data_IF_529870832582
#
_entry.id   IF_529870832582
#
_cell.length_a   1.000
_cell.length_b   1.000
_cell.length_c   1.000
_cell.angle_alpha   90.00
_cell.angle_beta   90.00
_cell.angle_gamma   90.00
#
_symmetry.space_group_name_H-M   'P 1'
#
loop_
_entity.id
_entity.type
_entity.pdbx_description
1 polymer ?
#
# COMPACT_ATOMS: atom_id res chain seq x y z
N UNK A 1 38.43 33.10 16.27
CA UNK A 1 36.91 33.27 15.04
C UNK A 1 37.05 31.85 14.29
N UNK A 2 35.82 31.30 14.90
CA UNK A 2 35.98 29.85 14.13
C UNK A 2 35.14 29.66 13.21
N UNK A 3 35.39 29.01 11.63
CA UNK A 3 34.08 28.96 10.53
C UNK A 3 33.47 27.56 11.08
N UNK A 4 31.64 28.04 10.55
CA UNK A 4 31.35 27.04 10.66
C UNK A 4 31.19 25.67 9.84
N UNK A 5 31.05 24.77 10.38
CA UNK A 5 31.07 23.29 9.50
C UNK A 5 30.00 23.32 8.68
N UNK A 6 29.93 23.25 7.21
CA UNK A 6 28.84 22.86 6.31
C UNK A 6 28.31 21.40 6.46
N UNK A 7 27.19 20.93 7.13
CA UNK A 7 26.62 20.08 6.94
C UNK A 7 26.29 19.69 5.29
N UNK A 8 27.13 18.72 4.72
CA UNK A 8 26.68 18.25 3.20
C UNK A 8 25.90 17.19 3.78
N UNK A 9 24.49 16.85 3.00
CA UNK A 9 24.42 15.71 2.23
C UNK A 9 23.40 14.74 2.89
N UNK A 10 22.18 15.05 3.21
CA UNK A 10 20.69 14.78 3.17
C UNK A 10 19.93 14.92 2.14
N UNK A 11 20.35 14.67 0.52
CA UNK A 11 19.34 14.62 -0.23
C UNK A 11 20.00 13.90 -1.61
N UNK A 12 19.99 12.75 -1.45
CA UNK A 12 20.26 11.88 -3.02
C UNK A 12 20.50 10.56 -2.71
N UNK A 13 19.01 10.04 -1.67
CA UNK A 13 18.08 8.75 -2.07
C UNK A 13 16.81 9.14 -2.93
N UNK A 14 16.10 9.56 -3.40
CA UNK A 14 14.92 10.08 -3.98
C UNK A 14 15.11 9.93 -5.55
N UNK A 15 16.77 9.97 -6.11
CA UNK A 15 16.58 9.72 -7.59
C UNK A 15 16.90 8.32 -8.08
N UNK A 16 16.89 7.26 -7.15
CA UNK A 16 16.71 5.95 -7.38
C UNK A 16 15.84 5.27 -8.04
N UNK A 17 14.54 5.30 -7.46
CA UNK A 17 13.07 5.02 -7.08
C UNK A 17 12.87 5.04 -8.46
N UNK A 18 12.78 6.59 -9.40
CA UNK A 18 11.99 6.32 -10.38
C UNK A 18 12.21 5.58 -11.50
N UNK A 19 13.82 5.01 -11.62
CA UNK A 19 14.22 3.98 -12.03
C UNK A 19 13.82 2.32 -11.95
N UNK A 20 13.03 2.30 -10.84
CA UNK A 20 12.89 1.28 -10.37
C UNK A 20 10.65 1.22 -10.38
N UNK A 21 10.58 2.17 -11.12
CA UNK A 21 8.80 2.08 -11.51
C UNK A 21 8.55 2.35 -12.69
N UNK A 22 9.49 2.49 -13.92
CA UNK A 22 8.96 2.75 -15.27
C UNK A 22 9.56 1.25 -15.74
N UNK A 23 8.33 0.81 -16.98
CA UNK A 23 8.65 -0.46 -17.26
C UNK A 23 9.55 -0.15 -18.50
N UNK A 24 10.42 -0.98 -18.57
CA UNK A 24 11.17 -0.80 -20.03
C UNK A 24 10.63 -0.70 -21.23
N UNK A 25 10.27 0.61 -21.60
CA UNK A 25 9.19 -0.26 -22.93
C UNK A 25 8.19 1.50 -23.03
N UNK A 26 8.00 2.35 -22.24
CA UNK A 26 6.75 3.62 -22.73
C UNK A 26 7.49 4.44 -23.47
N UNK A 27 7.07 4.58 -24.73
CA UNK A 27 7.18 5.49 -25.32
C UNK A 27 6.13 6.85 -24.54
N UNK A 28 7.03 7.95 -25.05
CA UNK A 28 7.05 9.48 -24.18
C UNK A 28 5.29 9.59 -24.40
N UNK A 29 4.65 9.63 -23.34
CA UNK A 29 3.22 10.49 -23.85
C UNK A 29 3.13 11.99 -23.03
N UNK A 30 3.10 12.69 -24.19
CA UNK A 30 2.69 13.77 -23.95
C UNK A 30 1.50 14.04 -23.47
N UNK A 31 1.73 14.79 -22.11
CA UNK A 31 0.59 15.38 -21.22
C UNK A 31 0.14 16.86 -22.11
N UNK A 32 -0.90 17.01 -22.53
CA UNK A 32 -0.96 18.44 -22.66
C UNK A 32 -2.44 19.03 -21.84
N UNK A 33 -2.12 19.58 -21.11
CA UNK A 33 -2.87 20.05 -19.94
C UNK A 33 -3.26 21.53 -20.72
N UNK A 34 -4.96 21.23 -20.99
CA UNK A 34 -5.44 22.39 -20.84
C UNK A 34 -6.20 22.92 -19.43
N UNK A 35 -5.80 24.13 -19.19
CA UNK A 35 -5.89 24.86 -17.98
C UNK A 35 -7.86 24.71 -17.55
N UNK A 36 -8.26 24.11 -16.94
CA UNK A 36 -9.84 24.55 -16.45
C UNK A 36 -9.82 25.36 -15.71
N UNK A 37 -10.73 26.41 -15.50
CA UNK A 37 -10.89 27.84 -14.50
C UNK A 37 -11.54 27.30 -13.69
N UNK A 38 -11.36 27.28 -12.21
CA UNK A 38 -12.00 27.39 -11.10
C UNK A 38 -12.64 28.57 -10.44
N UNK A 39 -13.97 29.08 -11.02
CA UNK A 39 -14.65 30.07 -10.50
C UNK A 39 -14.34 30.50 -8.90
N UNK A 40 -13.96 31.55 -8.63
CA UNK A 40 -14.74 32.06 -7.60
C UNK A 40 -15.37 31.60 -6.26
N UNK A 41 -14.68 31.28 -5.41
CA UNK A 41 -15.11 31.40 -3.83
C UNK A 41 -16.01 32.13 -3.52
N UNK A 42 -16.95 32.51 -3.26
CA UNK A 42 -17.52 33.70 -1.86
C UNK A 42 -17.15 33.81 -0.61
N UNK A 43 -16.90 34.28 -0.44
CA UNK A 43 -16.73 34.30 1.21
C UNK A 43 -18.17 34.62 1.97
N UNK A 44 -18.51 33.58 2.67
CA UNK A 44 -19.47 33.71 3.75
C UNK A 44 -19.41 34.97 5.11
N UNK A 45 -20.21 35.76 5.23
CA UNK A 45 -19.97 36.29 6.95
C UNK A 45 -20.16 35.22 8.06
N UNK A 46 -19.09 35.14 8.84
CA UNK A 46 -19.54 34.76 10.33
C UNK A 46 -19.64 36.20 11.48
N UNK A 47 -21.16 35.59 11.97
CA UNK A 47 -21.72 36.43 13.43
C UNK A 47 -22.33 35.31 14.02
N UNK A 48 -22.20 35.26 15.22
CA UNK A 48 -23.21 34.72 16.40
C UNK A 48 -22.94 33.74 16.62
N UNK A 49 -22.59 33.35 18.68
CA UNK A 49 -23.34 33.77 19.58
C UNK A 49 -24.26 32.68 20.90
N UNK A 50 -24.37 32.75 21.65
CA UNK A 50 -24.66 31.25 22.18
C UNK A 50 -24.41 30.16 21.86
N UNK A 51 -24.85 29.13 23.03
CA UNK A 51 -24.90 29.38 24.47
C UNK A 51 -24.68 27.67 25.29
N UNK A 52 -24.05 27.93 26.23
CA UNK A 52 -23.72 26.82 26.70
C UNK A 52 -25.00 26.15 27.08
N UNK A 53 -24.62 24.45 26.63
CA UNK A 53 -25.45 23.69 27.72
C UNK A 53 -24.15 22.48 27.89
N UNK A 54 -23.84 21.82 29.01
CA UNK A 54 -23.19 20.50 29.66
C UNK A 54 -23.83 19.80 28.81
N UNK A 55 -23.55 18.70 28.19
CA UNK A 55 -24.18 17.26 27.73
C UNK A 55 -23.21 16.27 28.20
N UNK A 56 -24.08 15.52 29.63
CA UNK A 56 -22.97 14.24 30.14
C UNK A 56 -22.75 13.40 29.13
N UNK A 57 -21.29 12.76 29.31
CA UNK A 57 -20.68 12.10 28.76
C UNK A 57 -21.16 10.81 29.13
N UNK A 58 -22.50 9.84 28.76
CA UNK A 58 -22.38 9.11 28.98
C UNK A 58 -21.85 7.61 28.02
N UNK A 59 -20.57 7.28 28.35
CA UNK A 59 -19.88 6.11 28.15
C UNK A 59 -20.52 4.96 27.75
N UNK A 60 -21.18 4.10 26.58
CA UNK A 60 -21.56 3.15 26.31
C UNK A 60 -20.82 2.17 26.27
N UNK A 61 -19.99 2.10 26.62
CA UNK A 61 -18.96 0.75 26.00
C UNK A 61 -19.84 -0.16 25.76
N UNK A 62 -19.78 -0.28 24.61
CA UNK A 62 -20.86 -1.40 23.37
C UNK A 62 -19.19 -2.26 23.10
N UNK A 63 -18.59 -3.60 23.99
CA UNK A 63 -18.12 -4.14 23.23
C UNK A 63 -18.91 -4.99 21.81
N UNK A 64 -18.99 -4.20 20.78
CA UNK A 64 -19.28 -5.10 19.69
C UNK A 64 -17.61 -5.87 19.61
N UNK A 65 -18.57 -7.59 19.75
CA UNK A 65 -17.65 -8.33 19.17
C UNK A 65 -18.18 -8.44 17.87
N UNK A 66 -17.42 -8.13 17.37
CA UNK A 66 -17.53 -8.36 15.42
C UNK A 66 -17.24 -9.97 15.28
N UNK A 67 -18.18 -10.50 15.34
CA UNK A 67 -18.38 -11.64 14.47
C UNK A 67 -17.26 -11.76 13.48
N UNK A 68 -16.74 -12.85 12.69
CA UNK A 68 -15.50 -12.45 11.88
C UNK A 68 -16.87 -13.51 10.75
N UNK A 69 -17.86 -12.54 9.90
CA UNK A 69 -18.86 -13.05 9.58
C UNK A 69 -17.69 -12.60 7.78
N UNK A 70 -16.87 -13.68 7.59
CA UNK A 70 -16.20 -14.14 6.48
C UNK A 70 -17.18 -14.08 5.43
N UNK A 71 -17.06 -12.64 4.76
CA UNK A 71 -17.56 -12.60 3.69
C UNK A 71 -17.21 -13.76 2.36
N UNK A 72 -18.50 -13.99 1.50
CA UNK A 72 -17.86 -15.17 0.59
C UNK A 72 -17.33 -14.05 -0.93
N UNK A 73 -16.02 -14.76 -0.78
CA UNK A 73 -15.49 -14.22 -2.14
C UNK A 73 -15.84 -14.58 -3.24
N UNK A 74 -16.24 -13.52 -4.51
CA UNK A 74 -17.31 -13.58 -5.92
C UNK A 74 -16.65 -14.75 -6.47
N UNK A 75 -15.26 -14.51 -6.86
CA UNK A 75 -14.74 -15.16 -7.91
C UNK A 75 -13.44 -16.06 -7.47
N UNK A 76 -13.01 -17.18 -8.06
CA UNK A 76 -11.60 -17.70 -8.04
C UNK A 76 -10.71 -17.12 -8.19
N UNK A 77 -10.18 -16.00 -8.88
CA UNK A 77 -9.21 -15.18 -8.77
C UNK A 77 -9.44 -14.73 -7.74
N UNK A 78 -10.57 -14.01 -6.62
CA UNK A 78 -10.40 -13.24 -5.65
C UNK A 78 -9.84 -14.26 -4.62
N UNK A 79 -10.24 -15.40 -4.62
CA UNK A 79 -9.79 -16.32 -4.11
C UNK A 79 -8.02 -16.82 -4.06
N UNK A 80 -7.67 -16.65 -5.32
CA UNK A 80 -6.01 -17.19 -5.54
C UNK A 80 -5.40 -15.87 -4.77
N UNK A 81 -5.30 -14.58 -5.27
CA UNK A 81 -5.07 -13.50 -4.61
C UNK A 81 -5.47 -13.61 -3.17
N UNK A 82 -6.69 -13.85 -2.27
CA UNK A 82 -6.65 -13.59 -0.78
C UNK A 82 -5.48 -14.80 -0.27
N UNK A 83 -5.09 -15.53 -0.92
CA UNK A 83 -4.73 -17.07 -0.81
C UNK A 83 -3.22 -16.58 -0.36
N UNK A 84 -2.61 -15.82 -1.47
CA UNK A 84 -1.42 -15.21 -1.52
C UNK A 84 -1.39 -14.30 0.02
N UNK A 85 -2.60 -12.94 -0.31
CA UNK A 85 -2.54 -12.25 0.33
C UNK A 85 -2.35 -12.59 1.76
N UNK A 86 -2.79 -13.55 2.01
CA UNK A 86 -2.75 -14.37 3.68
C UNK A 86 -1.25 -15.09 3.85
N UNK A 87 -0.63 -15.61 2.54
CA UNK A 87 0.44 -16.26 3.13
C UNK A 87 1.52 -15.02 3.15
N UNK A 88 1.51 -13.80 2.51
CA UNK A 88 2.27 -12.56 2.99
C UNK A 88 2.16 -12.14 4.46
N UNK A 89 0.47 -11.72 4.70
CA UNK A 89 0.35 -11.97 6.18
C UNK A 89 1.29 -12.82 7.54
N UNK A 90 1.00 -14.14 7.01
CA UNK A 90 1.10 -15.32 7.84
C UNK A 90 2.98 -15.37 8.10
N UNK A 91 3.85 -14.37 6.58
CA UNK A 91 5.36 -14.70 6.86
C UNK A 91 5.29 -14.07 8.08
N UNK A 92 4.50 -12.92 8.88
CA UNK A 92 5.45 -11.95 10.05
C UNK A 92 6.57 -11.17 9.48
N UNK A 93 6.88 -11.42 8.33
CA UNK A 93 7.95 -9.91 7.37
C UNK A 93 7.70 -8.71 7.46
N UNK A 94 8.78 -7.86 7.78
CA UNK A 94 8.08 -6.56 7.23
C UNK A 94 8.43 -6.52 5.81
N UNK A 95 7.34 -5.45 5.65
CA UNK A 95 7.54 -5.33 3.64
C UNK A 95 7.82 -3.93 3.72
N UNK A 96 8.29 -3.26 3.34
CA UNK A 96 8.22 -2.08 2.38
C UNK A 96 7.21 -1.95 1.26
N UNK A 97 5.97 -1.09 1.67
CA UNK A 97 4.72 -0.67 0.80
C UNK A 97 5.05 0.25 0.00
N UNK A 98 5.21 0.16 -1.27
CA UNK A 98 5.35 1.29 -2.32
C UNK A 98 3.84 1.00 -3.00
N UNK A 99 3.04 2.35 -2.57
CA UNK A 99 1.95 2.39 -4.26
C UNK A 99 2.43 3.99 -4.63
N UNK A 100 2.42 3.91 -5.77
CA UNK A 100 2.33 5.10 -6.67
C UNK A 100 1.06 5.79 -7.35
N UNK A 101 0.58 6.70 -6.71
CA UNK A 101 0.23 7.59 -7.22
C UNK A 101 -0.04 8.87 -8.42
N UNK A 102 -1.05 9.77 -9.34
CA UNK A 102 -0.46 10.40 -10.03
C UNK A 102 0.58 11.31 -9.27
N UNK A 103 1.52 11.79 -9.39
CA UNK A 103 2.30 12.80 -9.09
C UNK A 103 2.72 12.76 -7.39
N UNK A 104 2.62 11.45 -6.74
CA UNK A 104 3.11 10.75 -5.40
C UNK A 104 3.62 9.84 -5.33
N UNK A 105 4.24 9.37 -4.22
CA UNK A 105 4.57 8.02 -4.14
C UNK A 105 4.54 7.94 -2.92
N UNK A 106 3.26 7.29 -2.15
CA UNK A 106 3.28 6.62 -0.81
C UNK A 106 4.28 5.22 -0.79
N UNK A 107 4.91 5.38 0.31
CA UNK A 107 5.97 4.74 1.09
C UNK A 107 5.82 4.40 2.36
N UNK A 108 6.11 2.94 3.17
CA UNK A 108 5.81 2.70 4.28
C UNK A 108 6.39 1.54 4.80
N UNK A 109 7.01 1.30 5.85
CA UNK A 109 7.33 -0.17 5.68
C UNK A 109 6.67 -0.49 7.40
N UNK A 110 6.11 -1.59 7.29
CA UNK A 110 5.57 -2.00 8.03
C UNK A 110 5.48 -3.62 8.01
N UNK A 111 4.99 -4.55 8.90
CA UNK A 111 4.46 -5.60 8.80
C UNK A 111 2.87 -5.80 8.29
N UNK A 112 2.64 -6.58 7.90
CA UNK A 112 1.35 -6.97 7.10
C UNK A 112 0.06 -7.71 7.75
N UNK A 113 -0.03 -6.66 8.60
CA UNK A 113 -0.60 -7.16 10.45
C UNK A 113 -0.26 -6.53 11.68
N UNK A 114 -1.08 -6.60 12.83
CA UNK A 114 -1.46 -8.09 12.79
C UNK A 114 -3.19 -8.23 12.11
N UNK A 115 -4.22 -7.60 11.81
CA UNK A 115 -4.97 -7.78 11.74
C UNK A 115 -5.06 -7.96 9.67
N UNK A 116 -5.62 -9.39 9.35
CA UNK A 116 -6.08 -9.18 8.42
C UNK A 116 -7.52 -9.09 8.31
N UNK A 117 -8.09 -8.57 7.41
CA UNK A 117 -9.89 -8.89 6.76
C UNK A 117 -10.10 -8.93 6.10
N UNK A 118 -10.88 -10.06 5.01
CA UNK A 118 -12.03 -10.19 4.19
C UNK A 118 -13.01 -9.12 4.38
N UNK A 119 -13.34 -7.95 3.11
CA UNK A 119 -14.93 -7.28 4.08
C UNK A 119 -15.35 -7.20 2.35
N UNK A 120 -16.21 -6.04 2.33
CA UNK A 120 -16.80 -5.34 1.41
C UNK A 120 -16.90 -3.75 1.59
N UNK A 121 -16.45 -3.36 0.21
CA UNK A 121 -16.72 -2.06 0.33
C UNK A 121 -17.88 -1.21 0.65
N UNK A 122 -18.31 -0.81 1.12
CA UNK A 122 -19.36 -0.11 1.23
C UNK A 122 -20.30 1.09 0.42
N UNK A 123 -19.20 1.19 -0.47
CA UNK A 123 -19.36 2.03 -1.66
C UNK A 123 -19.95 1.25 -2.69
N UNK A 124 -19.17 0.51 -3.40
CA UNK A 124 -18.58 -0.60 -4.71
C UNK A 124 -19.58 -1.87 -4.19
N UNK A 125 -19.56 -2.23 -3.20
CA UNK A 125 -19.80 -3.51 -3.05
C UNK A 125 -18.87 -4.76 -3.21
N UNK A 126 -17.42 -4.41 -3.28
CA UNK A 126 -16.66 -4.87 -4.16
C UNK A 126 -15.61 -5.14 -3.18
N UNK A 127 -15.30 -6.74 -3.23
CA UNK A 127 -14.39 -7.38 -2.07
C UNK A 127 -13.36 -6.20 -1.80
N UNK A 128 -12.92 -6.17 -0.77
CA UNK A 128 -11.52 -5.70 -0.09
C UNK A 128 -10.74 -6.49 0.78
N UNK A 129 -9.10 -6.91 0.13
CA UNK A 129 -8.46 -7.17 1.75
C UNK A 129 -7.97 -5.98 2.65
N UNK A 130 -8.16 -5.58 3.65
CA UNK A 130 -7.31 -4.87 4.88
C UNK A 130 -6.30 -5.53 5.65
N UNK A 131 -4.88 -4.92 5.67
CA UNK A 131 -4.10 -5.50 6.47
C UNK A 131 -4.08 -3.25 7.65
N UNK A 132 -3.84 -3.95 8.63
CA UNK A 132 -4.28 -2.66 9.82
C UNK A 132 -2.86 -3.35 10.76
N UNK A 133 -2.56 -2.06 11.28
CA UNK A 133 -1.92 -2.04 12.58
C UNK A 133 -2.57 -2.15 13.96
N UNK A 134 -2.53 -2.44 14.95
CA UNK A 134 -3.14 -2.88 16.28
C UNK A 134 -3.43 -1.50 16.83
N UNK A 135 -2.70 -0.51 16.39
CA UNK A 135 -2.74 1.04 16.61
C UNK A 135 -3.87 1.60 16.05
N UNK A 136 -4.58 1.31 14.71
CA UNK A 136 -4.95 1.95 13.79
C UNK A 136 -4.05 3.04 13.20
N UNK A 137 -2.69 3.25 13.50
CA UNK A 137 -2.21 4.11 13.07
C UNK A 137 -1.52 3.90 11.23
N UNK A 138 -1.50 2.63 10.67
CA UNK A 138 -1.34 2.14 9.45
C UNK A 138 -2.73 1.63 8.94
N UNK A 139 -3.17 1.69 7.48
CA UNK A 139 -4.33 0.87 7.22
C UNK A 139 -3.63 0.44 5.36
N UNK A 140 -4.06 -0.99 4.99
CA UNK A 140 -3.46 -0.94 3.71
C UNK A 140 -4.97 -1.69 3.23
N UNK A 141 -5.53 -1.40 2.42
CA UNK A 141 -6.48 -1.94 1.79
C UNK A 141 -6.01 -2.37 0.15
N UNK A 142 -6.67 -3.43 -0.42
CA UNK A 142 -6.35 -4.42 -1.54
C UNK A 142 -7.54 -4.44 -2.03
N UNK A 143 -8.28 -4.48 -3.69
CA UNK A 143 -8.81 -4.95 -4.50
C UNK A 143 -8.75 -5.93 -4.86
N UNK A 144 -8.99 -7.49 -4.55
CA UNK A 144 -8.61 -8.34 -5.18
C UNK A 144 -9.03 -8.40 -6.78
N UNK A 145 -10.10 -7.92 -6.69
CA UNK A 145 -10.46 -7.73 -7.94
C UNK A 145 -9.69 -7.10 -9.45
N UNK A 146 -9.25 -6.30 -8.91
CA UNK A 146 -7.83 -5.17 -9.82
C UNK A 146 -7.01 -5.81 -9.66
N UNK A 147 -6.56 -6.76 -9.53
CA UNK A 147 -5.31 -7.52 -9.70
C UNK A 147 -5.55 -8.92 -10.25
N UNK A 148 -4.78 -8.74 -11.49
CA UNK A 148 -4.58 -9.77 -12.51
C UNK A 148 -3.53 -11.06 -12.27
N UNK A 149 -2.11 -9.89 -12.22
CA UNK A 149 -0.81 -10.65 -11.41
C UNK A 149 -0.43 -10.87 -10.59
N UNK A 150 1.18 -11.37 -10.12
CA UNK A 150 1.82 -10.79 -9.08
C UNK A 150 3.75 -11.34 -9.79
N UNK A 151 4.26 -10.23 -10.23
CA UNK A 151 5.27 -11.00 -10.75
C UNK A 151 6.80 -10.57 -8.88
N UNK A 152 7.20 -11.76 -9.04
CA UNK A 152 8.46 -11.79 -7.84
C UNK A 152 9.51 -11.53 -8.68
N UNK A 153 10.29 -10.86 -8.25
CA UNK A 153 11.72 -9.89 -8.82
C UNK A 153 12.63 -9.84 -7.88
N UNK A 154 13.55 -10.35 -8.42
CA UNK A 154 15.31 -10.03 -7.70
C UNK A 154 15.81 -9.02 -8.57
N UNK A 155 16.33 -7.96 -7.45
CA UNK A 155 17.06 -7.16 -7.75
C UNK A 155 18.59 -6.73 -7.05
N UNK A 156 19.87 -6.48 -7.70
CA UNK A 156 20.78 -6.07 -7.44
C UNK A 156 20.53 -4.70 -6.43
N UNK A 157 20.69 -4.16 -5.87
CA UNK A 157 20.81 -2.78 -5.19
C UNK A 157 22.08 -2.26 -5.48
N UNK A 158 22.21 -1.08 -5.77
CA UNK A 158 23.83 -0.15 -5.71
C UNK A 158 24.68 -0.62 -4.74
N UNK A 159 23.80 -0.93 -3.24
CA UNK A 159 24.37 -1.07 -1.95
C UNK A 159 25.18 -2.78 -2.15
N UNK A 160 25.01 -3.37 -2.73
CA UNK A 160 25.57 -5.03 -3.15
C UNK A 160 24.45 -5.64 -2.49
N UNK A 161 23.03 -5.29 -1.58
CA UNK A 161 22.01 -5.80 -1.23
C UNK A 161 21.01 -6.94 -2.63
N UNK A 162 20.61 -8.06 -2.16
CA UNK A 162 19.63 -8.60 -3.17
C UNK A 162 18.29 -7.66 -2.24
N UNK A 163 17.20 -6.78 -3.32
CA UNK A 163 16.15 -6.38 -3.10
C UNK A 163 15.25 -7.83 -3.62
N UNK A 164 13.89 -7.86 -2.94
CA UNK A 164 13.41 -9.13 -3.52
C UNK A 164 12.09 -8.36 -3.40
N UNK A 165 11.34 -8.32 -4.92
CA UNK A 165 10.00 -7.77 -4.56
C UNK A 165 9.17 -8.31 -5.25
N UNK A 166 7.60 -8.07 -4.73
CA UNK A 166 6.57 -8.35 -5.68
C UNK A 166 5.50 -7.33 -5.75
N UNK A 167 5.48 -7.40 -6.98
CA UNK A 167 4.56 -6.78 -8.15
C UNK A 167 3.47 -6.98 -8.01
N UNK A 168 2.42 -6.64 -7.58
CA UNK A 168 0.96 -6.61 -8.03
C UNK A 168 0.70 -5.63 -9.10
N UNK A 169 -0.10 -6.34 -10.09
CA UNK A 169 -0.41 -5.75 -11.51
C UNK A 169 -1.83 -6.02 -12.10
N UNK A 170 -2.50 -4.92 -12.10
CA UNK A 170 -3.50 -4.76 -12.67
C UNK A 170 -3.74 -5.27 -14.33
N UNK A 171 -5.01 -5.52 -14.85
CA UNK A 171 -5.45 -6.08 -15.82
C UNK A 171 -4.75 -5.84 -17.50
N UNK A 172 -4.30 -4.54 -17.14
CA UNK A 172 -3.40 -3.50 -18.16
C UNK A 172 -1.86 -3.67 -18.24
N UNK A 173 -1.24 -4.05 -17.15
CA UNK A 173 -0.49 -4.48 -16.67
C UNK A 173 0.39 -3.44 -16.08
N UNK A 174 -0.25 -2.75 -15.25
CA UNK A 174 0.17 -1.33 -15.01
C UNK A 174 0.10 -1.68 -13.12
N UNK A 175 1.06 -1.03 -12.64
CA UNK A 175 1.07 -1.36 -10.97
C UNK A 175 0.25 -0.87 -9.96
N UNK A 176 -0.25 -1.84 -9.43
CA UNK A 176 -1.28 -1.42 -8.45
C UNK A 176 -0.46 -1.33 -7.07
N UNK A 177 0.54 -1.94 -6.54
CA UNK A 177 1.99 -1.48 -5.44
C UNK A 177 2.87 -2.84 -5.74
N UNK A 178 4.16 -2.21 -5.13
CA UNK A 178 5.23 -3.62 -4.72
C UNK A 178 5.50 -3.35 -3.39
N UNK A 179 5.76 -4.56 -2.99
CA UNK A 179 5.63 -4.85 -1.75
C UNK A 179 7.21 -5.37 -2.06
N UNK A 180 8.13 -5.05 -0.96
CA UNK A 180 9.70 -5.12 -1.29
C UNK A 180 9.70 -5.32 0.47
N UNK A 181 10.49 -6.81 0.60
CA UNK A 181 10.90 -7.57 1.64
C UNK A 181 12.23 -6.62 2.12
N UNK A 182 11.72 -6.01 3.28
CA UNK A 182 12.23 -5.17 4.52
C UNK A 182 13.82 -6.26 4.65
N UNK A 183 13.45 -7.06 5.10
CA UNK A 183 14.32 -8.52 5.75
C UNK A 183 15.29 -8.65 5.15
N UNK A 184 16.38 -8.79 5.27
CA UNK A 184 17.69 -9.73 5.01
C UNK A 184 17.85 -11.10 5.47
N UNK A 185 17.50 -10.98 6.55
CA UNK A 185 17.69 -12.26 7.23
C UNK A 185 17.52 -13.83 6.65
N UNK A 186 18.09 -14.89 6.47
CA UNK A 186 18.15 -15.84 5.89
C UNK A 186 17.01 -17.00 5.95
N UNK A 187 16.48 -16.74 7.22
CA UNK A 187 14.74 -17.23 6.75
C UNK A 187 14.14 -16.28 6.12
N UNK A 188 14.00 -14.79 5.82
CA UNK A 188 13.54 -14.18 4.68
C UNK A 188 13.42 -14.31 3.38
N UNK A 189 14.94 -14.90 3.28
CA UNK A 189 15.04 -15.44 2.00
C UNK A 189 14.86 -16.42 1.68
N UNK A 190 14.65 -17.69 3.17
CA UNK A 190 14.30 -18.94 2.32
C UNK A 190 13.13 -18.99 2.47
N UNK A 191 11.87 -17.56 3.00
CA UNK A 191 10.80 -17.66 2.91
C UNK A 191 10.49 -17.53 1.30
N UNK A 192 10.72 -16.33 0.90
CA UNK A 192 11.07 -15.64 -0.63
C UNK A 192 10.91 -16.98 -1.70
N UNK A 193 12.14 -17.49 -1.35
CA UNK A 193 12.75 -18.76 -2.16
C UNK A 193 11.21 -19.98 -2.11
N UNK A 194 10.60 -20.28 -0.85
CA UNK A 194 10.04 -20.84 -1.07
C UNK A 194 8.32 -20.75 -1.73
N UNK A 195 7.94 -19.31 -1.80
CA UNK A 195 7.01 -18.79 -2.51
C UNK A 195 7.08 -18.64 -3.98
N UNK A 196 8.55 -18.36 -4.24
CA UNK A 196 8.83 -18.88 -5.29
C UNK A 196 8.62 -20.16 -6.06
N UNK A 197 8.98 -21.01 -5.88
CA UNK A 197 9.22 -22.18 -5.99
C UNK A 197 7.51 -22.46 -5.82
N UNK A 198 6.56 -22.43 -4.74
CA UNK A 198 5.19 -22.45 -4.59
C UNK A 198 4.43 -22.22 -6.13
N UNK A 199 4.50 -20.70 -6.09
CA UNK A 199 3.73 -19.97 -7.02
C UNK A 199 4.06 -19.59 -8.47
N UNK A 200 5.78 -19.67 -8.48
CA UNK A 200 6.56 -19.40 -10.04
C UNK A 200 6.94 -18.13 -9.53
N UNK A 201 7.68 -17.70 -10.68
CA UNK A 201 8.30 -16.16 -10.56
C UNK A 201 7.16 -15.21 -11.38
N UNK A 202 6.35 -15.50 -12.04
CA UNK A 202 4.89 -15.16 -12.58
C UNK A 202 3.63 -15.83 -11.79
N UNK A 203 2.62 -15.57 -11.39
CA UNK A 203 1.64 -15.46 -10.79
C UNK A 203 0.38 -15.21 -11.42
N UNK A 204 -0.14 -15.68 -12.31
CA UNK A 204 -1.80 -15.24 -12.88
C UNK A 204 -2.61 -15.97 -12.35
N UNK A 205 -3.79 -14.97 -11.84
CA UNK A 205 -4.74 -14.99 -10.86
C UNK A 205 -6.00 -16.11 -11.69
#
# INVERSE_FOLDING_TARGET
MALPELRKGFALTFLLFAALILPEGSSAFTFSAEPSSWRQARAVPSERLFGGQAYALAASSQDTQESEETTPLKTPQETKVCELLKDLHESNLPFRIVVVGNGAILESTNLLGPTFKVGESPKTGASIVTFAAEDQSFEFHLMPAQIASCVLVERPNPKGKILRLLRLLNGEGGSVCSLILADDSVSAQSWYGDLTERYGSEIVF
#
